data_IF_505508238197
#
_entry.id   IF_505508238197
#
_cell.length_a   1.000
_cell.length_b   1.000
_cell.length_c   1.000
_cell.angle_alpha   90.00
_cell.angle_beta   90.00
_cell.angle_gamma   90.00
#
_symmetry.space_group_name_H-M   'P 1'
#
loop_
_entity.id
_entity.type
_entity.pdbx_description
1 polymer ?
#
# COMPACT_ATOMS: atom_id res chain seq x y z
N UNK A 1 17.17 19.46 6.74
CA UNK A 1 16.30 18.93 6.34
C UNK A 1 15.06 17.98 7.01
N UNK A 2 13.68 18.54 7.31
CA UNK A 2 13.20 17.49 7.91
C UNK A 2 12.18 17.63 6.65
N UNK A 3 11.57 16.22 6.56
CA UNK A 3 10.17 15.92 5.84
C UNK A 3 9.08 16.53 6.33
N UNK A 4 7.97 16.95 5.31
CA UNK A 4 7.23 17.75 5.59
C UNK A 4 6.10 17.08 6.90
N UNK A 5 5.54 18.26 7.74
CA UNK A 5 4.52 17.89 8.36
C UNK A 5 3.76 16.57 8.63
N UNK A 6 3.00 16.75 7.13
CA UNK A 6 2.51 15.81 6.38
C UNK A 6 2.73 14.37 6.33
N UNK A 7 4.02 14.18 5.74
CA UNK A 7 4.77 13.02 5.49
C UNK A 7 4.96 12.24 7.17
N UNK A 8 5.77 13.27 7.73
CA UNK A 8 5.90 12.92 8.90
C UNK A 8 4.64 12.53 10.17
N UNK A 9 3.50 12.88 10.05
CA UNK A 9 2.54 12.37 10.58
C UNK A 9 1.97 10.93 9.81
N UNK A 10 2.27 10.88 8.69
CA UNK A 10 1.58 8.98 7.93
C UNK A 10 3.04 8.42 8.25
N UNK A 11 4.58 8.26 8.29
CA UNK A 11 5.39 7.75 8.69
C UNK A 11 5.20 7.56 9.90
N UNK A 12 4.71 8.23 10.85
CA UNK A 12 4.65 7.95 12.26
C UNK A 12 3.56 6.71 12.59
N UNK A 13 3.17 6.33 11.69
CA UNK A 13 2.00 5.08 12.07
C UNK A 13 1.54 4.16 11.13
N UNK A 14 1.31 2.78 11.35
CA UNK A 14 1.32 1.90 10.80
C UNK A 14 0.32 1.90 9.85
N UNK A 15 -0.68 3.22 9.99
CA UNK A 15 -2.24 2.80 9.08
C UNK A 15 -1.90 2.68 7.38
N UNK A 16 -0.65 2.87 6.72
CA UNK A 16 -0.37 2.43 5.52
C UNK A 16 -0.64 1.19 5.22
N UNK A 17 0.36 0.27 6.37
CA UNK A 17 0.38 -1.38 6.09
C UNK A 17 -0.75 -1.84 6.81
N UNK A 18 -1.59 -1.35 7.51
CA UNK A 18 -3.28 -1.63 8.12
C UNK A 18 -4.33 -1.18 7.11
N UNK A 19 -4.23 -0.80 5.73
CA UNK A 19 -4.69 -0.33 5.20
C UNK A 19 -4.47 -0.96 3.82
N UNK A 20 -3.33 -1.74 3.45
CA UNK A 20 -2.96 -2.79 2.92
C UNK A 20 -3.50 -4.26 3.17
N UNK A 21 -2.53 -4.87 4.44
CA UNK A 21 -3.23 -5.94 5.29
C UNK A 21 -4.64 -6.12 5.23
N UNK A 22 -5.73 -4.84 6.03
CA UNK A 22 -6.85 -4.69 5.42
C UNK A 22 -7.43 -5.21 3.90
N UNK A 23 -6.91 -5.04 3.07
CA UNK A 23 -7.55 -5.08 1.50
C UNK A 23 -6.80 -6.16 0.79
N UNK A 24 -5.70 -7.03 1.71
CA UNK A 24 -5.75 -8.42 1.36
C UNK A 24 -6.87 -9.49 1.94
N UNK A 25 -7.08 -8.66 3.42
CA UNK A 25 -8.17 -9.63 4.01
C UNK A 25 -9.27 -9.49 4.04
N UNK A 26 -9.68 -8.56 3.12
CA UNK A 26 -11.29 -8.40 2.21
C UNK A 26 -11.25 -9.27 1.10
N UNK A 27 -10.72 -9.31 0.38
CA UNK A 27 -9.87 -10.05 -0.92
C UNK A 27 -10.00 -11.24 -0.62
N UNK A 28 -9.23 -11.55 0.12
CA UNK A 28 -9.33 -13.59 0.84
C UNK A 28 -10.73 -13.66 1.41
N UNK A 29 -11.22 -13.17 1.82
CA UNK A 29 -12.61 -13.19 2.82
C UNK A 29 -13.61 -13.52 1.72
N UNK A 30 -13.31 -13.36 0.55
CA UNK A 30 -14.18 -13.38 -0.32
C UNK A 30 -13.96 -15.08 -1.17
N UNK A 31 -12.97 -15.30 -0.98
CA UNK A 31 -12.77 -16.69 -1.46
C UNK A 31 -12.91 -17.81 -0.76
N UNK A 32 -12.71 -17.26 0.60
CA UNK A 32 -13.23 -18.39 1.57
C UNK A 32 -12.24 -19.80 1.86
N UNK A 33 -12.13 -20.46 0.73
CA UNK A 33 -10.87 -21.78 0.73
C UNK A 33 -10.45 -21.82 -0.20
N UNK A 34 -9.30 -22.29 -0.54
CA UNK A 34 -8.47 -22.24 -1.48
C UNK A 34 -8.03 -23.82 -1.78
N UNK A 35 -7.86 -23.34 -3.27
CA UNK A 35 -7.44 -25.28 -3.98
C UNK A 35 -6.17 -25.55 -3.15
N UNK A 36 -5.05 -24.92 -3.72
CA UNK A 36 -3.85 -25.11 -2.79
C UNK A 36 -3.01 -23.49 -2.66
N UNK A 37 -2.01 -23.56 -1.76
CA UNK A 37 -0.94 -22.28 -1.67
C UNK A 37 -0.78 -21.34 -2.68
N UNK A 38 -0.09 -22.02 -3.98
CA UNK A 38 -0.30 -21.33 -5.13
C UNK A 38 -1.19 -20.30 -5.80
N UNK A 39 -3.05 -20.75 -5.23
CA UNK A 39 -3.57 -19.48 -5.65
C UNK A 39 -3.77 -18.68 -4.66
N UNK A 40 -3.52 -18.79 -3.31
CA UNK A 40 -3.95 -17.80 -2.59
C UNK A 40 -2.25 -16.98 -2.90
N UNK A 41 -1.55 -17.48 -3.13
CA UNK A 41 -0.52 -16.60 -3.90
C UNK A 41 -0.95 -15.97 -5.19
N UNK A 42 -1.46 -16.31 -5.80
CA UNK A 42 -1.45 -15.26 -7.04
C UNK A 42 -2.90 -14.17 -6.49
N UNK A 43 -3.77 -14.38 -6.00
CA UNK A 43 -4.67 -13.60 -5.61
C UNK A 43 -3.78 -12.51 -4.58
N UNK A 44 -3.22 -12.55 -3.37
CA UNK A 44 -2.79 -12.00 -2.81
C UNK A 44 -1.54 -10.69 -3.52
N UNK A 45 -0.85 -11.85 -4.58
CA UNK A 45 0.43 -10.85 -5.35
C UNK A 45 -0.14 -9.97 -6.09
N UNK A 46 -1.86 -10.53 -6.69
CA UNK A 46 -2.21 -9.51 -7.90
C UNK A 46 -3.05 -8.78 -7.20
N UNK A 47 -3.36 -8.40 -5.79
CA UNK A 47 -3.92 -7.31 -4.77
C UNK A 47 -2.70 -6.30 -4.57
N UNK A 48 -1.65 -6.93 -4.30
CA UNK A 48 -0.57 -5.99 -4.37
C UNK A 48 -0.40 -4.88 -5.75
N UNK A 49 0.25 -6.15 -6.76
CA UNK A 49 0.03 -4.98 -7.86
C UNK A 49 -0.77 -4.69 -7.92
N UNK A 50 -1.83 -4.37 -8.06
CA UNK A 50 -3.18 -3.50 -8.15
C UNK A 50 -2.70 -2.08 -7.46
N UNK A 51 -2.97 -2.59 -5.52
CA UNK A 51 -2.43 -1.29 -5.21
C UNK A 51 -1.16 -0.31 -5.35
N UNK A 52 0.06 -1.03 -5.76
CA UNK A 52 1.08 -0.38 -6.39
C UNK A 52 1.20 0.32 -7.47
N UNK A 53 0.55 -0.35 -8.64
CA UNK A 53 0.05 0.61 -9.85
C UNK A 53 -0.85 2.19 -9.71
N UNK A 54 -1.79 1.53 -8.53
CA UNK A 54 -2.83 2.63 -8.54
C UNK A 54 -1.40 3.91 -7.36
N UNK A 55 -0.30 3.37 -6.76
CA UNK A 55 0.33 4.49 -6.09
C UNK A 55 1.45 5.24 -6.95
N UNK A 56 1.63 4.24 -8.05
CA UNK A 56 2.87 4.97 -9.34
C UNK A 56 1.83 5.57 -9.99
N UNK A 57 0.74 5.70 -10.50
CA UNK A 57 -0.02 6.49 -11.57
C UNK A 57 -0.99 7.19 -10.66
N UNK A 58 -1.13 7.69 -9.89
CA UNK A 58 -2.04 8.68 -9.09
C UNK A 58 -1.75 8.91 -7.93
N UNK A 59 -2.11 7.96 -6.85
CA UNK A 59 -1.82 8.80 -5.60
C UNK A 59 -0.98 7.97 -4.62
N UNK A 60 0.16 8.80 -4.52
CA UNK A 60 1.30 7.71 -4.01
C UNK A 60 1.20 8.20 -1.98
N UNK A 61 1.23 7.10 -1.59
CA UNK A 61 1.15 7.52 0.08
C UNK A 61 2.04 8.71 0.74
N UNK A 62 3.08 8.89 0.02
CA UNK A 62 4.19 9.73 0.34
C UNK A 62 4.32 10.51 -0.43
N UNK A 63 4.18 11.88 -0.55
CA UNK A 63 4.64 12.42 -1.67
C UNK A 63 5.91 13.24 -1.12
N UNK A 64 6.91 13.31 -1.90
CA UNK A 64 8.45 13.66 -1.76
C UNK A 64 8.17 14.56 -2.94
N UNK A 65 7.39 15.59 -2.76
CA UNK A 65 7.49 17.17 -3.77
C UNK A 65 9.09 17.34 -4.04
N UNK A 66 9.83 17.24 -5.45
CA UNK A 66 10.97 18.28 -5.71
C UNK A 66 11.43 19.33 -4.53
N UNK A 67 10.65 20.13 -4.68
CA UNK A 67 10.09 21.35 -3.83
C UNK A 67 11.44 21.07 -2.24
N UNK A 68 11.23 20.00 -1.81
CA UNK A 68 11.92 19.44 -0.43
C UNK A 68 13.74 19.45 -1.11
N UNK A 69 13.93 19.23 -2.13
CA UNK A 69 15.45 18.95 -2.04
C UNK A 69 16.65 20.45 -2.67
N UNK A 70 15.50 21.51 -2.81
CA UNK A 70 15.94 22.68 -3.55
C UNK A 70 15.93 23.72 -2.29
N UNK A 71 16.44 23.89 -1.06
CA UNK A 71 16.97 24.83 -0.20
C UNK A 71 18.14 23.75 0.95
#
# INVERSE_FOLDING_TARGET
MGLCEFNRKRLRTSNMIERLNQSVKQRTKVAKIFANEDSCLRLVSAVVMEISDEWQSSKAYLSLSDDEFLD
#
